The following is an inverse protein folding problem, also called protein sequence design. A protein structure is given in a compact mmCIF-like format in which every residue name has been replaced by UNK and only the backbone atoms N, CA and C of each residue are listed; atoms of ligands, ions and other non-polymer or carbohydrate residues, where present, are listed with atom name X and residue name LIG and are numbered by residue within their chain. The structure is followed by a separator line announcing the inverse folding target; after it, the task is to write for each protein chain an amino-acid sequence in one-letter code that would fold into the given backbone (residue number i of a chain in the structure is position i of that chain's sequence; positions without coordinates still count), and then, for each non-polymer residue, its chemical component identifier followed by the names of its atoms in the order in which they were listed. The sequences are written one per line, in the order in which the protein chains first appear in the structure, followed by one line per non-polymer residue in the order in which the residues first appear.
data_IF_981262653010
#
_entry.id   IF_981262653010
#
_cell.length_a   1.000
_cell.length_b   1.000
_cell.length_c   1.000
_cell.angle_alpha   90.00
_cell.angle_beta   90.00
_cell.angle_gamma   90.00
#
_symmetry.space_group_name_H-M   'P 1'
#
loop_
_entity.id
_entity.type
_entity.pdbx_description
1 polymer ?
#
# COMPACT_ATOMS: atom_id res chain seq x y z
N UNK A 1 -5.98 -6.05 -16.03
CA UNK A 1 -6.13 -5.94 -14.34
C UNK A 1 -6.69 -5.55 -14.13
N UNK A 2 -7.37 -6.32 -12.77
CA UNK A 2 -8.26 -5.73 -12.17
C UNK A 2 -7.84 -4.76 -10.60
N UNK A 3 -7.94 -3.90 -10.46
CA UNK A 3 -7.56 -2.94 -9.17
C UNK A 3 -8.14 -3.07 -7.75
N UNK A 4 -7.26 -3.29 -6.65
CA UNK A 4 -7.65 -3.37 -5.27
C UNK A 4 -7.11 -2.42 -4.99
N UNK A 5 -8.16 -2.11 -4.08
CA UNK A 5 -7.38 -1.13 -2.75
C UNK A 5 -7.75 -1.90 -0.92
N UNK A 6 -6.14 -1.55 -0.47
CA UNK A 6 -6.58 -2.51 0.54
C UNK A 6 -6.70 -1.85 2.05
N UNK A 7 -7.24 -0.94 2.48
CA UNK A 7 -6.90 -0.36 4.08
C UNK A 7 -6.57 -1.51 5.51
N UNK A 8 -5.90 -0.72 6.03
CA UNK A 8 -5.44 -1.70 7.25
C UNK A 8 -4.51 -2.87 6.76
N UNK A 9 -3.46 -2.59 5.59
CA UNK A 9 -2.54 -3.64 4.99
C UNK A 9 -1.77 -4.46 5.35
N UNK A 10 -0.90 -3.80 6.81
CA UNK A 10 -0.32 -4.42 7.56
C UNK A 10 -0.92 -5.13 8.80
N UNK A 11 -2.34 -5.04 8.83
CA UNK A 11 -2.41 -6.07 9.58
C UNK A 11 -3.00 -7.90 9.46
N UNK A 12 -3.18 -8.43 10.22
CA UNK A 12 -3.00 -9.81 10.06
C UNK A 12 -4.12 -10.27 8.96
N UNK A 13 -5.10 -9.44 8.98
CA UNK A 13 -5.69 -10.24 7.78
C UNK A 13 -5.33 -9.62 6.42
N UNK A 14 -5.37 -7.93 6.54
CA UNK A 14 -5.06 -7.54 5.31
C UNK A 14 -3.91 -8.05 4.49
N UNK A 15 -2.86 -8.37 5.59
CA UNK A 15 -1.57 -8.86 4.58
C UNK A 15 -1.85 -10.20 4.16
N UNK A 16 -2.44 -11.19 4.24
CA UNK A 16 -2.67 -12.14 3.95
C UNK A 16 -3.63 -12.00 2.63
N UNK A 17 -4.79 -11.01 2.79
CA UNK A 17 -5.60 -10.70 1.38
C UNK A 17 -4.54 -10.12 0.47
N UNK A 18 -3.44 -9.75 1.01
CA UNK A 18 -2.69 -9.04 -0.27
C UNK A 18 -2.08 -11.00 -0.89
N UNK A 19 -1.56 -11.34 -0.20
CA UNK A 19 -1.00 -12.45 -0.68
C UNK A 19 -1.62 -13.02 -1.22
N UNK A 20 -3.24 -13.06 -0.86
CA UNK A 20 -4.16 -13.96 -1.62
C UNK A 20 -4.35 -13.26 -3.30
N UNK A 21 -4.24 -11.84 -3.03
CA UNK A 21 -4.33 -11.08 -4.40
C UNK A 21 -3.50 -10.97 -5.59
N UNK A 22 -2.46 -11.06 -4.98
CA UNK A 22 -0.82 -11.08 -5.58
C UNK A 22 -1.26 -12.81 -6.50
N UNK A 23 -1.58 -13.85 -5.34
CA UNK A 23 -1.83 -14.73 -6.78
C UNK A 23 -2.60 -14.62 -7.90
N UNK A 24 -3.45 -13.76 -7.47
CA UNK A 24 -4.70 -13.55 -8.47
C UNK A 24 -4.37 -12.67 -9.26
N UNK A 25 -3.52 -12.30 -9.66
CA UNK A 25 -3.02 -11.02 -10.29
C UNK A 25 -3.68 -9.80 -10.82
N UNK A 26 -4.05 -9.25 -9.20
CA UNK A 26 -4.53 -8.33 -9.13
C UNK A 26 -3.45 -7.06 -8.74
N UNK A 27 -3.57 -5.62 -9.53
CA UNK A 27 -2.90 -4.21 -8.77
C UNK A 27 -3.15 -4.08 -7.89
N UNK A 28 -2.65 -4.07 -6.74
CA UNK A 28 -2.73 -3.57 -5.61
C UNK A 28 -2.24 -2.29 -4.86
N UNK A 29 -3.07 -1.51 -4.36
CA UNK A 29 -2.81 -0.33 -3.11
C UNK A 29 -2.86 -0.57 -1.95
N UNK A 30 -2.40 -0.79 -0.98
CA UNK A 30 -2.33 -1.15 0.03
C UNK A 30 -1.80 -0.28 0.94
N UNK A 31 -2.78 0.55 1.82
CA UNK A 31 -3.16 1.66 2.75
C UNK A 31 -2.80 0.98 3.89
N UNK A 32 -1.86 2.22 4.79
CA UNK A 32 -1.41 1.50 5.82
C UNK A 32 -0.99 3.30 6.67
N UNK A 33 -1.16 3.16 8.06
CA UNK A 33 -0.70 4.70 8.44
C UNK A 33 0.51 4.84 8.01
N UNK A 34 1.10 6.23 8.34
CA UNK A 34 2.61 6.42 8.12
C UNK A 34 3.35 6.04 9.49
N UNK A 35 4.94 6.03 8.83
CA UNK A 35 5.51 5.49 10.08
C UNK A 35 5.28 4.09 11.17
N UNK A 36 4.94 3.57 10.06
CA UNK A 36 3.84 2.10 11.09
C UNK A 36 5.89 0.78 10.77
N UNK A 37 5.26 -0.18 11.57
CA UNK A 37 6.29 -1.20 11.34
C UNK A 37 5.53 -2.09 10.29
N UNK A 38 6.38 -2.16 9.20
CA UNK A 38 5.99 -3.72 7.75
C UNK A 38 6.14 -4.93 8.18
N UNK A 39 5.64 -5.40 9.52
CA UNK A 39 5.97 -6.61 9.64
C UNK A 39 5.69 -7.88 8.63
N UNK A 40 3.77 -7.71 8.34
CA UNK A 40 3.27 -8.57 8.14
C UNK A 40 3.44 -8.73 6.29
N UNK A 41 4.37 -6.98 5.76
CA UNK A 41 4.33 -7.19 4.85
C UNK A 41 6.48 -7.25 4.01
N UNK A 42 6.91 -7.24 5.28
CA UNK A 42 8.33 -7.73 4.90
C UNK A 42 9.05 -8.27 4.05
N UNK A 43 8.37 -9.58 3.61
CA UNK A 43 8.62 -10.17 2.21
C UNK A 43 8.48 -9.48 1.27
N UNK A 44 7.59 -8.72 0.85
CA UNK A 44 7.19 -7.16 -0.12
C UNK A 44 8.30 -6.42 0.34
N UNK A 45 9.47 -6.33 0.79
CA UNK A 45 10.32 -5.21 1.19
C UNK A 45 11.82 -5.84 1.47
N UNK A 46 11.57 -6.90 1.07
CA UNK A 46 13.24 -7.09 1.30
C UNK A 46 13.82 -7.32 3.22
N UNK A 47 12.84 -7.56 3.71
CA UNK A 47 12.99 -7.83 5.59
C UNK A 47 12.80 -6.19 5.94
N UNK A 48 13.10 -5.01 5.13
CA UNK A 48 12.67 -4.01 5.48
C UNK A 48 11.44 -3.23 6.66
N UNK A 49 11.64 -3.31 7.53
CA UNK A 49 10.59 -3.20 8.51
C UNK A 49 9.63 -1.45 8.59
N UNK A 50 11.15 -0.61 8.33
CA UNK A 50 10.72 1.09 8.18
C UNK A 50 11.38 1.55 7.24
N UNK A 51 10.43 3.21 6.88
CA UNK A 51 10.86 3.59 5.49
C UNK A 51 10.91 5.17 6.12
N UNK A 52 12.09 5.62 6.28
CA UNK A 52 12.33 7.17 6.54
C UNK A 52 11.67 7.91 4.70
N UNK A 53 11.80 9.04 5.76
CA UNK A 53 11.08 9.76 4.11
C UNK A 53 11.90 9.76 2.70
N UNK A 54 13.31 9.65 2.98
CA UNK A 54 14.45 9.90 2.06
C UNK A 54 14.27 8.85 1.58
N UNK A 55 13.56 7.31 1.32
CA UNK A 55 13.30 6.05 0.91
C UNK A 55 12.48 6.20 0.54
N UNK A 56 11.12 7.18 0.83
CA UNK A 56 9.93 7.24 0.24
C UNK A 56 9.92 7.92 -1.35
N UNK A 57 9.01 7.05 -2.02
CA UNK A 57 8.60 7.74 -3.40
C UNK A 57 7.44 8.68 -2.97
N UNK A 58 7.93 9.59 -4.29
CA UNK A 58 6.30 10.47 -4.68
C UNK A 58 5.45 9.52 -5.01
N UNK A 59 4.06 10.24 -4.57
CA UNK A 59 2.76 9.52 -5.39
C UNK A 59 2.02 10.84 -4.94
N UNK A 60 1.53 11.25 -6.01
CA UNK A 60 0.20 12.81 -6.18
C UNK A 60 0.86 13.80 -5.34
N UNK A 61 2.45 13.93 -5.62
CA UNK A 61 3.36 15.08 -4.99
C UNK A 61 3.28 14.79 -3.49
N UNK A 62 3.17 13.66 -3.23
CA UNK A 62 3.19 13.69 -1.31
C UNK A 62 4.34 12.11 -2.03
N UNK A 63 5.52 12.31 -0.52
CA UNK A 63 6.83 11.21 -0.37
C UNK A 63 5.78 10.08 0.32
N UNK A 64 4.81 9.20 -0.51
CA UNK A 64 3.95 8.40 0.69
C UNK A 64 4.01 6.65 -0.09
N UNK A 65 4.93 6.50 -1.54
CA UNK A 65 4.92 5.41 -1.67
C UNK A 65 6.09 4.74 -1.32
N UNK A 66 6.07 3.57 -0.73
CA UNK A 66 7.12 2.51 -0.44
C UNK A 66 7.88 1.76 -1.15
N UNK A 67 8.94 1.19 -1.43
CA UNK A 67 9.95 0.57 -2.32
C UNK A 67 9.39 -1.04 -1.92
N UNK A 68 9.09 -1.56 -3.07
CA UNK A 68 8.19 -2.71 -2.66
C UNK A 68 9.43 -3.75 -4.03
N UNK A 69 9.13 -5.26 -3.79
CA UNK A 69 10.44 -5.80 -5.09
C UNK A 69 8.89 -6.75 -5.64
N UNK A 70 7.59 -6.28 -5.60
CA UNK A 70 6.32 -6.95 -6.41
C UNK A 70 5.99 -5.93 -6.99
N UNK A 71 5.92 -5.52 -8.30
CA UNK A 71 5.52 -5.45 -9.45
C UNK A 71 4.42 -4.37 -9.54
N UNK A 72 3.44 -5.72 -9.06
CA UNK A 72 2.12 -5.48 -8.63
C UNK A 72 1.62 -4.98 -7.53
N UNK A 73 2.59 -4.62 -6.80
CA UNK A 73 1.98 -4.27 -5.35
C UNK A 73 2.49 -3.12 -4.88
N UNK A 74 1.55 -2.28 -4.41
CA UNK A 74 2.16 -0.85 -4.51
C UNK A 74 1.78 -0.38 -2.57
N UNK A 75 2.23 -0.45 -1.81
CA UNK A 75 2.23 0.29 -0.55
C UNK A 75 2.11 1.79 -0.56
N UNK A 76 1.37 2.24 -0.06
CA UNK A 76 0.81 3.85 0.39
C UNK A 76 0.76 4.35 1.33
N UNK A 77 1.08 5.43 2.21
CA UNK A 77 1.56 5.97 3.62
C UNK A 77 -0.18 6.42 3.75
N UNK A 78 -1.50 6.40 4.27
CA UNK A 78 -2.42 6.89 4.41
C UNK A 78 -3.13 7.19 5.31
N UNK A 79 -3.43 7.87 6.37
CA UNK A 79 -4.32 7.62 7.75
C UNK A 79 -6.09 7.49 6.67
N UNK A 80 -6.84 7.19 7.18
CA UNK A 80 -7.89 6.85 6.39
C UNK A 80 -8.21 8.48 6.94
N UNK A 81 -8.28 8.51 8.04
CA UNK A 81 -8.90 9.78 8.74
C UNK A 81 -8.46 11.53 8.04
N UNK A 82 -7.57 10.90 6.74
CA UNK A 82 -6.96 12.01 6.04
C UNK A 82 -7.76 11.72 4.58
N UNK A 83 -9.10 12.19 4.87
CA UNK A 83 -10.29 12.11 4.19
C UNK A 83 -9.97 13.06 2.56
N UNK A 84 -8.76 14.15 2.76
CA UNK A 84 -9.18 14.44 1.69
C UNK A 84 -7.54 13.97 0.42
N UNK A 85 -6.45 13.35 0.94
CA UNK A 85 -5.30 12.25 0.31
C UNK A 85 -6.22 11.32 0.35
N UNK A 86 -7.06 10.64 0.66
CA UNK A 86 -7.61 9.12 0.34
C UNK A 86 -8.82 9.30 -0.95
N UNK A 87 -9.55 10.15 -0.34
CA UNK A 87 -10.22 11.15 -1.85
C UNK A 87 -9.58 11.09 -2.96
N UNK A 88 -8.39 11.70 -2.77
CA UNK A 88 -7.25 11.64 -4.53
C UNK A 88 -6.73 10.44 -4.82
N UNK A 89 -6.10 9.75 -3.81
CA UNK A 89 -5.88 8.39 -3.71
C UNK A 89 -6.95 7.70 -4.53
N UNK A 90 -8.24 7.39 -3.98
CA UNK A 90 -9.52 6.65 -4.94
C UNK A 90 -9.40 7.33 -6.28
N UNK A 91 -10.28 8.36 -6.34
CA UNK A 91 -10.05 9.11 -7.71
C UNK A 91 -8.77 8.70 -9.03
N UNK A 92 -7.35 8.99 -8.84
CA UNK A 92 -6.66 8.57 -9.40
C UNK A 92 -6.28 7.00 -9.58
N UNK A 93 -6.89 5.93 -8.79
CA UNK A 93 -6.78 4.90 -8.78
C UNK A 93 -7.27 4.32 -9.91
N UNK A 94 -8.79 4.42 -9.30
CA UNK A 94 -10.34 3.70 -9.90
C UNK A 94 -10.52 2.69 -9.55
N UNK A 95 -10.28 2.21 -8.32
CA UNK A 95 -10.26 0.72 -8.04
C UNK A 95 -11.51 0.13 -8.30
N UNK A 96 -11.65 -1.35 -8.94
CA UNK A 96 -12.67 -2.05 -8.65
C UNK A 96 -13.39 -2.66 -7.20
N UNK A 97 -12.04 -3.08 -6.62
CA UNK A 97 -12.64 -3.00 -5.08
C UNK A 97 -12.03 -2.36 -4.08
N UNK A 98 -12.65 -2.03 -3.13
CA UNK A 98 -11.68 -1.65 -1.60
C UNK A 98 -12.24 -2.17 -0.44
#
# INVERSE_FOLDING_TARGET
MKKILITGANGFIGSHLIDYCVQKDYEIYALERPNQIYKNLSHYTNGKLSFPNEEKQEFLGELIKLPTVNKNLIILECDVKNSPLLEKIIAKITPNFI
#
